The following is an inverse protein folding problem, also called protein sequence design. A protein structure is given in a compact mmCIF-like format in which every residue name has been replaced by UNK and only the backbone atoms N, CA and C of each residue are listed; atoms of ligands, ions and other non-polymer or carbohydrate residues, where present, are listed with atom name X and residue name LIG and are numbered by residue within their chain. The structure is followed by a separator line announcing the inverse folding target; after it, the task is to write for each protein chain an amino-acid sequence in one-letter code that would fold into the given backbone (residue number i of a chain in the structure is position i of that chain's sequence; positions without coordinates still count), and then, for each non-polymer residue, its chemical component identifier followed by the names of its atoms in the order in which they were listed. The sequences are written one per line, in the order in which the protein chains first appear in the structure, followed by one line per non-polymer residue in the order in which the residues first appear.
data_IF_962711098840
#
_entry.id   IF_962711098840
#
_cell.length_a   1.000
_cell.length_b   1.000
_cell.length_c   1.000
_cell.angle_alpha   90.00
_cell.angle_beta   90.00
_cell.angle_gamma   90.00
#
_symmetry.space_group_name_H-M   'P 1'
#
loop_
_entity.id
_entity.type
_entity.pdbx_description
1 polymer ?
#
# COMPACT_ATOMS: atom_id res chain seq x y z
N UNK A 1 1.68 -15.51 10.51
CA UNK A 1 1.49 -15.02 9.56
C UNK A 1 0.15 -14.03 10.76
N UNK A 2 0.71 -12.75 9.85
CA UNK A 2 0.50 -11.88 10.39
C UNK A 2 -0.95 -11.22 9.49
N UNK A 3 -2.05 -10.92 10.36
CA UNK A 3 -3.57 -9.94 9.71
C UNK A 3 -2.57 -8.96 9.89
N UNK A 4 -3.18 -8.29 8.00
CA UNK A 4 -3.29 -6.89 8.00
C UNK A 4 -4.42 -6.12 8.47
N UNK A 5 -4.48 -4.78 9.36
CA UNK A 5 -5.36 -4.27 9.57
C UNK A 5 -5.34 -3.29 8.90
N UNK A 6 -5.72 -2.62 7.87
CA UNK A 6 -5.86 -1.61 7.20
C UNK A 6 -7.19 -0.67 6.30
N UNK A 7 -7.07 0.15 6.54
CA UNK A 7 -8.21 1.05 5.86
C UNK A 7 -7.42 2.26 5.00
N UNK A 8 -8.37 2.46 3.92
CA UNK A 8 -7.76 3.79 3.08
C UNK A 8 -8.89 4.58 2.87
N UNK A 9 -8.96 6.15 2.76
CA UNK A 9 -9.52 7.24 2.44
C UNK A 9 -8.54 7.73 1.56
N UNK A 10 -9.64 7.68 -0.23
CA UNK A 10 -9.29 8.61 -1.22
C UNK A 10 -9.43 9.73 -1.24
N UNK A 11 -8.95 10.26 -2.90
CA UNK A 11 -9.19 11.86 -2.60
C UNK A 11 -8.58 13.00 -1.86
N UNK A 12 -8.02 12.59 -0.63
CA UNK A 12 -7.68 13.66 0.40
C UNK A 12 -6.57 14.66 -0.13
N UNK A 13 -6.81 15.94 0.43
CA UNK A 13 -6.10 16.83 0.40
C UNK A 13 -4.62 16.80 1.37
N UNK A 14 -3.56 16.28 0.65
CA UNK A 14 -1.99 15.62 1.36
C UNK A 14 -1.85 16.78 2.13
N UNK A 15 -1.93 18.34 1.88
CA UNK A 15 -1.10 19.50 2.74
C UNK A 15 -2.48 19.78 4.33
N UNK A 16 -3.48 19.18 3.78
CA UNK A 16 -4.72 19.42 5.15
C UNK A 16 -4.27 18.21 6.02
N UNK A 17 -4.48 17.08 5.46
CA UNK A 17 -4.50 16.37 6.35
C UNK A 17 -2.51 16.05 6.89
N UNK A 18 -1.25 16.75 6.21
CA UNK A 18 -0.28 16.60 6.84
C UNK A 18 -0.35 18.03 8.09
N UNK A 19 -0.91 18.97 7.47
CA UNK A 19 -1.36 19.72 8.69
C UNK A 19 -1.91 19.22 9.90
N UNK A 20 -3.01 18.66 9.79
CA UNK A 20 -3.67 17.79 11.05
C UNK A 20 -3.04 16.92 11.95
N UNK A 21 -2.12 15.88 10.53
CA UNK A 21 -1.32 15.07 11.30
C UNK A 21 -0.15 16.04 12.35
N UNK A 22 0.31 16.87 11.67
CA UNK A 22 1.22 17.94 12.90
C UNK A 22 0.43 18.40 13.72
N UNK A 23 -0.47 18.94 13.92
CA UNK A 23 -1.41 19.44 14.95
C UNK A 23 -1.74 18.44 16.01
N UNK A 24 -1.76 17.04 15.78
CA UNK A 24 -2.30 16.08 16.51
C UNK A 24 -0.36 15.27 16.89
N UNK A 25 0.42 16.09 16.79
CA UNK A 25 1.69 15.97 17.53
C UNK A 25 2.18 14.59 16.94
N UNK A 26 2.04 13.77 15.74
CA UNK A 26 1.90 12.95 15.07
C UNK A 26 3.88 12.99 15.08
N UNK A 27 4.40 11.59 14.92
CA UNK A 27 5.95 10.99 15.34
C UNK A 27 6.26 11.21 13.75
N UNK A 28 6.92 11.62 12.35
CA UNK A 28 6.99 11.58 11.49
C UNK A 28 8.26 10.31 11.15
N UNK A 29 7.96 9.27 10.87
CA UNK A 29 8.89 8.01 10.24
C UNK A 29 9.59 8.17 9.12
N UNK A 30 9.04 9.02 8.14
CA UNK A 30 9.87 9.26 6.91
C UNK A 30 9.51 9.66 5.85
N UNK A 31 10.17 9.85 4.15
CA UNK A 31 9.64 9.82 3.09
C UNK A 31 9.99 9.07 2.45
N UNK A 32 9.70 8.47 1.29
CA UNK A 32 10.03 7.52 0.67
C UNK A 32 9.67 7.32 -0.70
N UNK A 33 10.38 7.04 -1.66
CA UNK A 33 9.97 6.93 -3.32
C UNK A 33 10.29 5.35 -3.44
N UNK A 34 9.07 4.79 -3.51
CA UNK A 34 8.87 3.35 -4.30
C UNK A 34 9.15 2.82 -5.30
N UNK A 35 10.06 1.87 -5.66
CA UNK A 35 9.69 0.72 -7.00
C UNK A 35 9.20 -0.32 -6.68
N UNK A 36 8.37 -0.59 -7.53
CA UNK A 36 7.94 -1.92 -7.31
C UNK A 36 7.65 -2.78 -8.52
N UNK A 37 7.51 -4.17 -8.42
CA UNK A 37 7.15 -5.11 -9.49
C UNK A 37 5.87 -5.83 -8.74
N UNK A 38 4.88 -6.07 -9.31
CA UNK A 38 4.46 -7.22 -8.97
C UNK A 38 3.95 -8.25 -9.82
N UNK A 39 3.71 -9.73 -9.11
CA UNK A 39 3.24 -11.08 -9.94
C UNK A 39 2.31 -10.97 -9.22
N UNK A 40 1.78 -12.35 -10.23
CA UNK A 40 0.27 -13.11 -10.49
C UNK A 40 1.16 -14.35 -9.40
N UNK A 41 0.42 -14.56 -8.68
CA UNK A 41 0.27 -16.50 -8.04
C UNK A 41 0.56 -17.12 -8.68
N UNK A 42 1.21 -18.19 -8.60
CA UNK A 42 0.63 -19.98 -8.76
C UNK A 42 0.36 -20.73 -7.87
N UNK A 43 -0.96 -21.61 -8.22
CA UNK A 43 -1.80 -21.24 -9.56
C UNK A 43 -1.87 -19.69 -9.13
N UNK A 44 -2.73 -18.93 -9.96
CA UNK A 44 -3.13 -17.59 -10.51
C UNK A 44 -4.63 -17.60 -9.58
N UNK A 45 -4.72 -16.20 -8.85
CA UNK A 45 -5.19 -15.69 -7.86
C UNK A 45 -5.94 -14.35 -8.03
N UNK A 46 -7.10 -13.59 -8.04
CA UNK A 46 -7.30 -12.29 -8.20
C UNK A 46 -7.30 -12.23 -7.00
N UNK A 47 -7.28 -12.46 -5.61
CA UNK A 47 -7.20 -12.43 -4.30
C UNK A 47 -5.84 -12.61 -3.91
N UNK A 48 -5.07 -12.95 -4.62
CA UNK A 48 -3.37 -13.20 -4.04
C UNK A 48 -2.15 -13.19 -5.15
N UNK A 49 -1.55 -11.91 -4.97
CA UNK A 49 -0.13 -11.79 -5.97
C UNK A 49 1.05 -11.48 -4.33
N UNK A 50 2.16 -10.99 -5.18
CA UNK A 50 3.65 -11.04 -5.28
C UNK A 50 3.54 -9.65 -5.31
N UNK A 51 4.85 -9.27 -4.44
CA UNK A 51 5.43 -7.79 -4.29
C UNK A 51 6.93 -7.78 -4.11
N UNK A 52 7.45 -7.73 -5.22
CA UNK A 52 8.69 -6.87 -5.03
C UNK A 52 9.02 -5.29 -4.67
N UNK A 53 9.43 -5.05 -3.58
CA UNK A 53 9.41 -3.39 -3.53
C UNK A 53 10.45 -2.66 -3.20
N UNK A 54 10.98 -1.90 -3.63
CA UNK A 54 12.07 -1.00 -2.52
C UNK A 54 12.01 0.31 -2.39
N UNK A 55 12.78 1.24 -1.51
CA UNK A 55 12.70 2.26 -1.43
C UNK A 55 14.00 2.81 -2.23
N UNK A 56 15.22 2.17 -2.35
CA UNK A 56 16.24 2.15 -2.81
C UNK A 56 17.41 1.95 -1.56
N UNK A 57 17.09 1.62 -0.55
CA UNK A 57 17.54 1.28 0.91
C UNK A 57 17.24 0.01 1.22
N UNK A 58 15.92 -0.17 1.35
CA UNK A 58 15.62 -1.69 2.08
C UNK A 58 14.75 -2.19 0.60
N UNK A 59 15.06 -3.43 0.24
CA UNK A 59 14.27 -3.84 -0.48
C UNK A 59 13.06 -4.97 0.40
N UNK A 60 11.75 -5.34 -0.14
CA UNK A 60 10.67 -6.35 0.38
C UNK A 60 10.30 -7.26 -0.55
N UNK A 61 10.22 -8.44 -0.57
CA UNK A 61 8.84 -9.74 -1.00
C UNK A 61 8.10 -9.58 -0.13
N UNK A 62 7.14 -9.36 -0.77
CA UNK A 62 6.00 -9.65 -0.44
C UNK A 62 5.08 -10.30 -1.04
N UNK A 63 4.14 -10.95 -0.05
CA UNK A 63 2.79 -12.07 -0.27
C UNK A 63 1.77 -11.45 0.23
N UNK A 64 0.79 -10.85 -0.65
CA UNK A 64 -0.55 -10.61 -0.08
C UNK A 64 -1.83 -11.63 -0.20
N UNK A 65 -2.58 -11.76 0.66
CA UNK A 65 -4.17 -12.99 0.07
C UNK A 65 -5.47 -12.18 1.44
N UNK A 66 -5.99 -11.56 -0.02
CA UNK A 66 -6.96 -11.14 0.74
C UNK A 66 -7.93 -12.40 0.66
N UNK A 67 -8.66 -12.05 2.14
CA UNK A 67 -9.52 -13.66 2.30
C UNK A 67 -11.11 -12.90 2.44
N UNK A 68 -11.33 -11.54 2.81
CA UNK A 68 -12.77 -11.33 2.94
C UNK A 68 -12.35 -9.37 2.53
N UNK A 69 -13.72 -8.69 2.74
CA UNK A 69 -13.74 -6.93 2.16
C UNK A 69 -13.86 -6.17 3.50
N UNK A 70 -13.22 -7.20 4.95
CA UNK A 70 -13.40 -6.31 6.05
C UNK A 70 -11.91 -5.65 5.90
N UNK A 71 -11.47 -4.75 7.32
CA UNK A 71 -10.54 -3.89 7.91
C UNK A 71 -8.88 -5.03 8.10
N UNK A 72 -9.14 -5.72 8.00
CA UNK A 72 -8.54 -7.22 8.71
C UNK A 72 -8.68 -8.57 7.43
N UNK A 73 -8.95 -8.02 6.66
CA UNK A 73 -9.33 -9.31 5.13
C UNK A 73 -8.14 -9.27 4.51
N UNK A 74 -6.85 -8.64 5.27
CA UNK A 74 -5.37 -9.22 3.95
C UNK A 74 -4.88 -9.47 5.21
N UNK A 75 -4.04 -11.32 4.62
CA UNK A 75 -2.96 -12.20 5.43
C UNK A 75 -2.04 -11.33 4.13
N UNK A 76 -0.77 -11.16 5.22
CA UNK A 76 0.83 -10.53 4.47
C UNK A 76 1.28 -11.39 5.42
N UNK A 77 2.53 -11.89 4.03
CA UNK A 77 4.32 -12.47 4.67
C UNK A 77 5.21 -11.74 3.87
N UNK A 78 5.67 -10.76 4.46
CA UNK A 78 7.07 -9.90 3.96
C UNK A 78 8.13 -10.64 4.26
N UNK A 79 9.62 -10.69 3.72
CA UNK A 79 10.56 -10.79 4.17
C UNK A 79 12.05 -9.78 3.53
N UNK A 80 12.67 -9.26 3.85
CA UNK A 80 13.78 -8.64 3.29
C UNK A 80 15.11 -9.14 2.39
N UNK A 81 14.91 -9.02 1.39
CA UNK A 81 16.52 -8.99 0.55
C UNK A 81 17.49 -8.47 0.01
N UNK A 82 18.28 -8.85 0.17
CA UNK A 82 19.47 -7.74 -0.23
C UNK A 82 19.62 -7.02 -1.37
N UNK A 83 18.77 -7.47 -2.75
CA UNK A 83 19.01 -6.68 -3.77
C UNK A 83 17.76 -6.67 -4.72
N UNK A 84 17.34 -5.80 -5.20
CA UNK A 84 16.38 -5.14 -5.82
C UNK A 84 16.25 -6.30 -7.03
N UNK A 85 16.90 -5.99 -7.64
CA UNK A 85 17.71 -6.57 -9.18
C UNK A 85 17.48 -8.06 -9.47
N UNK A 86 18.80 -8.65 -8.59
CA UNK A 86 19.08 -9.99 -7.98
C UNK A 86 17.85 -10.71 -7.99
N UNK A 87 17.01 -10.19 -6.69
CA UNK A 87 15.59 -10.69 -6.18
C UNK A 87 14.32 -11.12 -7.84
N UNK A 88 14.27 -9.75 -8.19
CA UNK A 88 13.80 -9.79 -9.69
C UNK A 88 13.93 -10.92 -10.53
N UNK A 89 15.28 -11.23 -10.81
CA UNK A 89 16.14 -12.45 -11.46
C UNK A 89 15.66 -13.61 -11.61
N UNK A 90 15.60 -13.55 -9.75
CA UNK A 90 15.64 -14.71 -9.14
C UNK A 90 14.11 -15.50 -9.53
N UNK A 91 13.09 -14.44 -9.37
CA UNK A 91 11.75 -14.61 -9.54
C UNK A 91 11.21 -14.99 -11.09
N UNK A 92 12.18 -14.45 -11.76
CA UNK A 92 12.13 -14.49 -12.88
C UNK A 92 12.32 -16.04 -13.76
N UNK A 93 13.38 -16.28 -13.35
CA UNK A 93 13.94 -17.87 -13.49
C UNK A 93 13.05 -18.64 -13.00
N UNK A 94 12.55 -18.15 -11.72
CA UNK A 94 11.95 -19.33 -10.84
C UNK A 94 10.20 -19.62 -11.87
N UNK A 95 10.15 -18.89 -12.77
CA UNK A 95 9.29 -18.60 -13.73
C UNK A 95 7.82 -18.09 -13.29
N UNK A 96 8.50 -16.74 -12.11
CA UNK A 96 7.39 -15.67 -12.32
C UNK A 96 7.35 -14.66 -13.18
N UNK A 97 6.47 -14.30 -13.75
CA UNK A 97 6.59 -13.12 -14.26
C UNK A 97 6.15 -11.91 -13.82
N UNK A 98 7.10 -10.51 -13.75
CA UNK A 98 6.39 -9.66 -13.26
C UNK A 98 5.48 -8.97 -14.30
N UNK A 99 4.74 -8.43 -14.12
CA UNK A 99 3.41 -7.02 -14.47
C UNK A 99 4.07 -6.01 -14.63
N UNK A 100 3.47 -5.16 -14.21
CA UNK A 100 3.80 -3.49 -13.83
C UNK A 100 4.62 -3.54 -13.19
N UNK A 101 5.60 -2.62 -13.54
CA UNK A 101 6.32 -1.98 -12.95
C UNK A 101 5.75 -0.59 -12.36
N UNK A 102 5.67 -0.10 -10.89
CA UNK A 102 5.20 0.57 -10.30
C UNK A 102 6.18 1.67 -9.57
N UNK A 103 5.84 3.09 -9.54
CA UNK A 103 6.12 3.64 -8.58
C UNK A 103 5.26 4.61 -7.87
N UNK A 104 5.24 4.83 -6.54
CA UNK A 104 4.87 5.86 -5.66
C UNK A 104 5.61 6.45 -4.65
N UNK A 105 4.99 7.76 -3.78
CA UNK A 105 6.01 8.11 -2.78
C UNK A 105 5.17 8.11 -2.08
N UNK A 106 5.36 7.94 -0.85
CA UNK A 106 4.80 7.90 0.66
C UNK A 106 5.41 8.55 1.54
N UNK A 107 4.79 9.24 2.23
CA UNK A 107 4.63 10.40 3.57
C UNK A 107 4.38 9.30 4.89
N UNK A 108 5.11 9.44 5.87
CA UNK A 108 4.81 8.10 6.60
C UNK A 108 5.35 8.61 8.05
N UNK A 109 3.51 8.70 9.02
CA UNK A 109 3.89 9.23 10.56
C UNK A 109 3.54 8.00 11.33
N UNK A 110 3.97 7.99 12.79
CA UNK A 110 2.92 6.84 13.62
C UNK A 110 2.50 8.17 15.05
N UNK A 111 0.82 7.59 14.80
CA UNK A 111 -0.06 8.27 15.36
C UNK A 111 -0.82 7.44 16.52
N UNK A 112 -0.18 7.37 17.75
CA UNK A 112 0.12 6.37 18.69
C UNK A 112 0.32 5.13 18.71
N UNK A 113 -0.28 4.06 18.57
CA UNK A 113 0.76 2.63 17.53
C UNK A 113 0.09 2.38 16.05
N UNK A 114 -0.74 3.58 15.81
CA UNK A 114 -1.08 3.47 14.42
C UNK A 114 -0.06 3.90 13.38
N UNK A 115 0.33 3.37 12.31
CA UNK A 115 0.89 3.73 11.10
C UNK A 115 0.14 4.34 9.78
N UNK A 116 0.66 5.96 9.78
CA UNK A 116 -0.63 6.78 9.12
C UNK A 116 0.22 7.09 8.19
N UNK A 117 -0.33 6.41 6.15
CA UNK A 117 0.58 6.81 5.27
C UNK A 117 -0.38 7.92 4.42
N UNK A 118 0.39 8.75 3.69
CA UNK A 118 0.27 9.77 2.47
C UNK A 118 0.70 9.03 1.50
N UNK A 119 0.00 8.40 0.74
CA UNK A 119 0.95 7.49 -0.19
C UNK A 119 0.44 9.15 -1.96
N UNK A 120 1.13 8.66 -2.37
CA UNK A 120 0.88 9.66 -3.92
C UNK A 120 0.73 8.87 -4.98
N UNK A 121 -0.02 8.40 -5.62
CA UNK A 121 0.48 7.59 -6.68
C UNK A 121 0.21 8.44 -8.22
N UNK A 122 0.73 8.05 -9.20
CA UNK A 122 0.09 8.37 -10.39
C UNK A 122 -1.08 8.12 -10.97
N UNK A 123 -1.54 9.23 -11.61
CA UNK A 123 -2.79 9.40 -12.21
C UNK A 123 -4.17 9.17 -11.24
N UNK A 124 -3.63 8.14 -9.89
CA UNK A 124 -4.77 8.13 -8.65
C UNK A 124 -4.57 9.21 -7.97
N UNK A 125 -3.82 10.10 -7.50
CA UNK A 125 -3.81 11.40 -6.48
C UNK A 125 -3.14 10.85 -5.65
N UNK A 126 -3.84 11.42 -4.29
CA UNK A 126 -3.53 10.89 -3.04
C UNK A 126 -4.72 10.32 -2.07
N UNK A 127 -3.82 9.48 -1.36
CA UNK A 127 -4.54 8.37 -0.71
C UNK A 127 -4.11 8.60 0.58
N UNK A 128 -4.86 8.68 2.00
CA UNK A 128 -4.51 8.17 3.26
C UNK A 128 -4.78 6.71 3.72
N UNK A 129 -3.59 6.02 4.10
CA UNK A 129 -3.79 4.56 4.39
C UNK A 129 -3.25 4.85 5.93
N UNK A 130 -4.25 4.23 6.46
CA UNK A 130 -4.07 3.78 8.43
C UNK A 130 -4.11 2.21 8.22
N UNK A 131 -2.95 2.14 9.07
CA UNK A 131 -2.60 0.32 9.47
C UNK A 131 -2.66 0.30 11.06
N UNK A 132 -3.13 -0.89 11.50
CA UNK A 132 -2.83 -0.39 13.04
C UNK A 132 -3.22 -2.20 13.44
N UNK A 133 -3.32 -2.39 14.72
CA UNK A 133 -3.05 -3.60 15.32
C UNK A 133 -5.04 -4.26 15.78
N UNK A 134 -5.99 -3.04 15.77
CA UNK A 134 -6.82 -2.76 15.80
C UNK A 134 -7.94 -2.48 14.73
N UNK A 135 -8.99 -3.14 14.53
CA UNK A 135 -10.17 -2.34 13.46
C UNK A 135 -10.74 -0.35 14.35
N UNK A 136 -10.39 -0.85 15.45
CA UNK A 136 -11.08 0.61 15.86
C UNK A 136 -10.21 1.49 16.51
N UNK A 137 -8.40 1.25 16.05
CA UNK A 137 -7.82 2.14 16.12
C UNK A 137 -7.73 3.11 14.60
N UNK A 138 -8.27 1.98 14.39
CA UNK A 138 -8.03 2.78 12.32
C UNK A 138 -9.21 3.56 11.99
N UNK A 139 -10.40 3.06 12.93
CA UNK A 139 -11.62 4.03 12.83
C UNK A 139 -11.25 5.56 13.66
N UNK A 140 -10.68 5.16 14.75
CA UNK A 140 -10.08 6.05 15.88
C UNK A 140 -9.71 7.03 14.78
N UNK A 141 -8.21 6.86 14.59
CA UNK A 141 -7.24 7.30 13.40
C UNK A 141 -8.28 8.45 12.56
N UNK A 142 -8.62 7.76 11.40
CA UNK A 142 -10.07 8.38 10.65
C UNK A 142 -10.11 9.47 11.26
N UNK A 143 -11.34 9.40 12.16
CA UNK A 143 -12.17 10.75 13.06
C UNK A 143 -11.31 11.55 13.65
N UNK A 144 -9.82 11.44 14.04
CA UNK A 144 -9.03 12.14 14.57
C UNK A 144 -8.69 13.01 13.41
N UNK A 145 -8.34 12.70 12.02
CA UNK A 145 -7.77 13.26 11.32
C UNK A 145 -9.14 14.10 10.31
N UNK A 146 -9.91 13.57 11.07
CA UNK A 146 -11.32 14.80 10.62
C UNK A 146 -12.01 14.27 9.32
N UNK A 147 -12.15 12.58 9.59
CA UNK A 147 -12.68 11.80 8.37
C UNK A 147 -14.40 11.12 8.90
N UNK A 148 -14.86 10.74 8.21
CA UNK A 148 -16.15 9.91 8.82
C UNK A 148 -15.45 8.38 8.38
N UNK A 149 -16.52 7.44 9.61
CA UNK A 149 -16.17 6.10 9.36
C UNK A 149 -16.40 5.69 7.87
N UNK A 150 -17.45 5.91 7.18
CA UNK A 150 -17.98 5.67 5.68
C UNK A 150 -16.97 6.26 4.66
N UNK A 151 -16.48 6.82 4.66
CA UNK A 151 -15.14 6.93 4.33
C UNK A 151 -13.91 6.23 3.85
N UNK A 152 -14.00 5.35 4.97
CA UNK A 152 -12.99 4.43 5.25
C UNK A 152 -13.29 2.82 4.10
N UNK A 153 -12.31 2.99 3.16
CA UNK A 153 -12.55 1.65 2.21
C UNK A 153 -11.16 0.78 2.50
N UNK A 154 -11.64 -0.76 2.10
CA UNK A 154 -10.82 -1.73 1.97
C UNK A 154 -10.24 -1.94 0.65
N UNK A 155 -10.98 -1.17 -0.44
CA UNK A 155 -10.09 -1.66 -1.71
C UNK A 155 -9.05 -1.53 -2.19
N UNK A 156 -8.36 -2.36 -2.74
CA UNK A 156 -6.72 -2.49 -3.23
C UNK A 156 -6.71 -1.40 -3.98
N UNK A 157 -5.44 -1.11 -4.43
CA UNK A 157 -5.20 -0.10 -5.22
C UNK A 157 -5.15 -0.23 -7.15
N UNK A 158 -4.92 -1.73 -7.22
CA UNK A 158 -5.45 -2.22 -8.61
C UNK A 158 -7.03 -2.27 -8.59
N UNK A 159 -7.65 -2.34 -7.99
CA UNK A 159 -9.05 -2.01 -7.98
C UNK A 159 -9.67 -0.23 -7.94
N UNK A 160 -8.85 0.21 -7.30
CA UNK A 160 -9.07 1.66 -7.52
C UNK A 160 -8.61 2.08 -9.13
N UNK A 161 -7.63 1.76 -9.63
CA UNK A 161 -7.34 2.29 -10.90
C UNK A 161 -8.43 1.94 -11.77
N UNK A 162 -8.44 0.65 -11.35
CA UNK A 162 -9.93 -0.35 -12.57
C UNK A 162 -10.94 1.05 -12.21
N UNK A 163 -11.56 0.96 -11.21
CA UNK A 163 -12.60 1.80 -11.41
C UNK A 163 -12.61 3.46 -11.74
N UNK A 164 -11.00 3.69 -12.09
CA UNK A 164 -11.23 4.76 -13.25
C UNK A 164 -10.52 4.67 -14.55
N UNK A 165 -11.03 3.05 -14.78
CA UNK A 165 -10.43 2.84 -16.21
C UNK A 165 -9.37 2.36 -16.83
N UNK A 166 -8.47 2.34 -15.67
CA UNK A 166 -6.97 1.94 -16.09
C UNK A 166 -6.77 0.77 -15.40
N UNK A 167 -6.43 -0.31 -16.42
CA UNK A 167 -6.20 -1.97 -16.41
C UNK A 167 -4.62 -1.51 -15.62
N UNK A 168 -4.41 -1.90 -14.72
CA UNK A 168 -2.71 -1.88 -14.52
C UNK A 168 -2.20 -3.16 -15.06
N UNK A 169 -2.75 -4.57 -15.50
CA UNK A 169 -1.81 -5.36 -16.20
C UNK A 169 -2.23 -5.23 -17.44
N UNK A 170 -2.27 -3.99 -17.92
CA UNK A 170 -1.80 -3.58 -19.66
C UNK A 170 -1.18 -2.73 -19.65
N UNK A 171 -0.71 -2.23 -18.61
CA UNK A 171 0.58 -0.86 -18.60
C UNK A 171 1.86 -1.66 -18.22
N UNK A 172 2.96 -1.45 -18.97
CA UNK A 172 4.10 -1.77 -18.52
C UNK A 172 4.72 -0.95 -17.01
N UNK A 173 4.43 0.18 -17.22
CA UNK A 173 4.79 1.03 -16.20
C UNK A 173 4.25 2.33 -16.04
N UNK A 174 3.94 2.30 -14.80
CA UNK A 174 2.87 3.09 -13.74
C UNK A 174 4.04 4.04 -12.91
N UNK A 175 4.03 5.55 -13.84
CA UNK A 175 5.21 6.41 -13.55
C UNK A 175 4.75 7.85 -12.98
N UNK A 176 5.68 8.43 -12.55
CA UNK A 176 4.80 10.10 -12.37
C UNK A 176 5.32 10.87 -13.42
#
# INVERSE_FOLDING_TARGET
MGVEIEGRIININPEETKNKLLELNTKPLGFYNFKRYTFDSVPKSNARWGRLRTDGKKTTLTVKEIVDDSLSGTNEREVTVSDFNEALVILEKLGLTHKTYQENTRDEFLLGDSKISIDHWPKLGYILEIESEKVEDVKNCAELLGFDEDEIITTDIKSLYLERGIDLDDLRELKF
#
